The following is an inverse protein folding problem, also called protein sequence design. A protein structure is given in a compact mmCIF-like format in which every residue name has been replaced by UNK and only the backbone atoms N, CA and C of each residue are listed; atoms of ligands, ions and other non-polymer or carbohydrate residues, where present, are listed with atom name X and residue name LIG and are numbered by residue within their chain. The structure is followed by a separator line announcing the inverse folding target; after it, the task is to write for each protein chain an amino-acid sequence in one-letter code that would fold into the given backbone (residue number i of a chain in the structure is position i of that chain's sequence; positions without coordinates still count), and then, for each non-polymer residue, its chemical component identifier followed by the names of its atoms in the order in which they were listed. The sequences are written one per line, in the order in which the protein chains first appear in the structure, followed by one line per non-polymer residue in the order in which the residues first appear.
data_IF_258341664155
#
_entry.id   IF_258341664155
#
_cell.length_a   1.000
_cell.length_b   1.000
_cell.length_c   1.000
_cell.angle_alpha   90.00
_cell.angle_beta   90.00
_cell.angle_gamma   90.00
#
_symmetry.space_group_name_H-M   'P 1'
#
loop_
_entity.id
_entity.type
_entity.pdbx_description
1 polymer ?
#
# COMPACT_ATOMS: atom_id res chain seq x y z
N UNK A 1 -38.15 1.29 -31.57
CA UNK A 1 -36.98 2.22 -30.41
C UNK A 1 -36.39 3.31 -31.33
N UNK A 2 -36.13 4.68 -30.68
CA UNK A 2 -36.33 5.64 -31.59
C UNK A 2 -34.53 5.50 -31.86
N UNK A 3 -33.88 6.70 -32.37
CA UNK A 3 -32.75 6.36 -32.84
C UNK A 3 -31.97 7.39 -31.85
N UNK A 4 -32.47 8.12 -31.05
CA UNK A 4 -32.15 9.10 -29.72
C UNK A 4 -32.31 7.59 -28.57
N UNK A 5 -32.85 7.03 -28.34
CA UNK A 5 -33.19 6.02 -27.35
C UNK A 5 -31.56 4.78 -27.42
N UNK A 6 -31.61 4.23 -28.97
CA UNK A 6 -30.51 3.57 -29.63
C UNK A 6 -28.75 4.14 -28.92
N UNK A 7 -28.81 5.56 -29.71
CA UNK A 7 -27.58 6.31 -29.47
C UNK A 7 -27.28 6.41 -27.95
N UNK A 8 -28.58 6.53 -27.04
CA UNK A 8 -28.19 6.94 -25.28
C UNK A 8 -28.06 5.30 -24.63
N UNK A 9 -28.35 4.25 -25.63
CA UNK A 9 -27.76 2.56 -24.90
C UNK A 9 -26.59 2.89 -25.23
N UNK A 10 -26.36 2.88 -26.59
CA UNK A 10 -25.17 2.44 -27.00
C UNK A 10 -23.90 3.28 -26.18
N UNK A 11 -24.28 4.63 -26.23
CA UNK A 11 -22.89 5.28 -25.38
C UNK A 11 -23.02 4.56 -24.18
N UNK A 12 -24.15 4.18 -23.46
CA UNK A 12 -24.08 3.68 -21.98
C UNK A 12 -23.52 2.35 -21.79
N UNK A 13 -23.50 1.50 -23.25
CA UNK A 13 -22.94 0.21 -23.41
C UNK A 13 -21.30 0.51 -23.75
N UNK A 14 -20.87 1.05 -24.47
CA UNK A 14 -19.61 1.98 -24.82
C UNK A 14 -19.01 2.54 -23.46
N UNK A 15 -19.82 3.07 -22.69
CA UNK A 15 -19.40 3.59 -21.57
C UNK A 15 -19.13 2.87 -20.13
N UNK A 16 -19.87 1.49 -20.71
CA UNK A 16 -19.97 0.35 -19.29
C UNK A 16 -18.60 -0.52 -19.74
N UNK A 17 -18.07 -1.00 -21.67
CA UNK A 17 -17.44 -1.01 -21.66
C UNK A 17 -15.89 -1.13 -21.87
N UNK A 18 -15.46 -0.18 -21.30
CA UNK A 18 -14.09 0.82 -20.95
C UNK A 18 -14.18 0.28 -19.35
N UNK A 19 -14.79 0.77 -18.28
CA UNK A 19 -14.90 1.12 -16.76
C UNK A 19 -14.88 -0.66 -16.40
N UNK A 20 -13.38 -0.87 -15.86
CA UNK A 20 -13.30 -1.97 -15.12
C UNK A 20 -13.93 -1.77 -13.98
N UNK A 21 -14.15 -3.21 -13.21
CA UNK A 21 -14.55 -2.97 -12.20
C UNK A 21 -13.46 -2.55 -10.87
N UNK A 22 -12.64 -2.45 -9.68
CA UNK A 22 -12.45 -2.14 -9.32
C UNK A 22 -11.39 -3.10 -8.66
N UNK A 23 -10.11 -3.63 -9.00
CA UNK A 23 -9.30 -4.59 -8.82
C UNK A 23 -8.87 -4.51 -7.30
N UNK A 24 -8.56 -5.85 -6.87
CA UNK A 24 -7.43 -5.84 -5.88
C UNK A 24 -6.17 -5.41 -5.98
N UNK A 25 -5.67 -4.01 -5.21
CA UNK A 25 -4.42 -3.65 -5.49
C UNK A 25 -3.27 -4.67 -5.48
N UNK A 26 -2.32 -4.74 -6.94
CA UNK A 26 -1.48 -5.37 -7.16
C UNK A 26 -0.08 -5.26 -6.91
N UNK A 27 0.35 -6.42 -6.09
CA UNK A 27 2.18 -5.96 -6.23
C UNK A 27 3.09 -6.08 -7.55
N UNK A 28 3.94 -4.92 -8.03
CA UNK A 28 4.78 -5.19 -8.87
C UNK A 28 4.94 -6.50 -9.63
N UNK A 29 5.00 -7.38 -10.40
CA UNK A 29 5.91 -8.08 -11.03
C UNK A 29 7.19 -7.52 -10.68
N UNK A 30 8.44 -8.49 -10.26
CA UNK A 30 9.72 -8.07 -9.72
C UNK A 30 10.60 -8.25 -10.80
N UNK A 31 10.02 -9.09 -11.96
CA UNK A 31 11.04 -8.91 -13.18
C UNK A 31 10.50 -7.69 -14.54
N UNK A 32 10.01 -6.89 -14.13
CA UNK A 32 9.03 -5.66 -15.30
C UNK A 32 9.67 -4.72 -14.74
N UNK A 33 10.25 -4.00 -15.53
CA UNK A 33 10.48 -2.00 -15.67
C UNK A 33 8.65 -1.61 -15.56
N UNK A 34 8.75 -0.38 -14.93
CA UNK A 34 7.76 0.84 -15.13
C UNK A 34 8.30 1.50 -16.61
N UNK A 35 6.42 1.46 -17.25
CA UNK A 35 6.79 2.25 -18.37
C UNK A 35 6.07 3.73 -17.77
N UNK A 36 7.07 4.44 -18.53
CA UNK A 36 6.54 5.84 -18.37
C UNK A 36 6.31 6.09 -19.97
N UNK A 37 4.87 6.60 -19.76
CA UNK A 37 4.11 7.20 -21.01
C UNK A 37 3.40 8.45 -21.03
N UNK A 38 3.99 9.27 -21.56
CA UNK A 38 3.31 10.77 -22.10
C UNK A 38 2.35 10.98 -22.88
N UNK A 39 1.45 11.27 -22.25
CA UNK A 39 -0.03 11.26 -23.34
C UNK A 39 -1.18 12.27 -23.16
N UNK A 40 -2.15 12.52 -23.87
CA UNK A 40 -3.29 13.56 -23.34
C UNK A 40 -4.39 12.56 -22.47
N UNK A 41 -5.15 13.06 -21.02
CA UNK A 41 -6.11 12.08 -21.11
C UNK A 41 -6.97 12.09 -22.20
N UNK A 42 -7.66 11.06 -22.94
CA UNK A 42 -9.00 10.98 -23.72
C UNK A 42 -10.17 11.10 -22.47
N UNK A 43 -10.05 10.12 -21.78
CA UNK A 43 -11.10 10.10 -20.57
C UNK A 43 -10.49 9.18 -19.22
N UNK A 44 -11.11 10.33 -17.96
CA UNK A 44 -10.78 9.85 -16.80
C UNK A 44 -12.11 9.16 -16.04
N UNK A 45 -12.29 8.27 -15.41
CA UNK A 45 -13.19 8.06 -14.22
C UNK A 45 -12.28 7.51 -12.68
N UNK A 46 -13.17 8.12 -11.76
CA UNK A 46 -12.52 7.97 -10.17
C UNK A 46 -14.02 7.65 -9.38
N UNK A 47 -13.58 5.85 -9.45
CA UNK A 47 -14.10 5.80 -8.19
C UNK A 47 -13.68 6.19 -7.12
N UNK A 48 -14.34 6.28 -6.08
CA UNK A 48 -13.58 6.99 -4.88
C UNK A 48 -14.15 5.76 -3.75
N UNK A 49 -13.06 4.60 -3.23
CA UNK A 49 -13.52 3.52 -2.36
C UNK A 49 -12.25 3.61 -1.36
N UNK A 50 -12.30 3.71 0.01
CA UNK A 50 -12.30 3.55 0.67
C UNK A 50 -11.78 1.93 1.49
N UNK A 51 -10.25 1.86 0.76
CA UNK A 51 -9.71 0.44 0.55
C UNK A 51 -8.16 0.22 1.25
N UNK A 52 -8.14 -1.18 2.19
CA UNK A 52 -7.14 -1.78 2.95
C UNK A 52 -5.76 -1.94 2.19
N UNK A 53 -4.94 -1.42 2.19
CA UNK A 53 -3.57 -1.64 1.42
C UNK A 53 -2.25 -2.52 2.14
N UNK A 54 -2.93 -3.81 2.42
CA UNK A 54 -1.86 -4.39 2.34
C UNK A 54 -1.44 -5.33 1.55
N UNK A 55 0.36 -4.74 0.55
CA UNK A 55 0.84 -5.21 -0.46
C UNK A 55 1.25 -6.55 0.12
N UNK A 56 0.34 -7.55 -0.25
CA UNK A 56 0.63 -9.09 -0.32
C UNK A 56 0.77 -9.96 -2.00
N UNK A 57 2.08 -10.09 -1.83
CA UNK A 57 2.34 -10.66 -3.42
C UNK A 57 0.93 -11.49 -3.39
N UNK A 58 0.89 -11.83 -4.92
CA UNK A 58 -0.17 -11.95 -5.58
C UNK A 58 0.09 -13.41 -5.33
N UNK A 59 1.25 -14.11 -5.47
CA UNK A 59 1.49 -15.75 -4.71
C UNK A 59 1.23 -15.92 -3.28
N UNK A 60 1.66 -14.99 -2.84
CA UNK A 60 1.58 -15.11 -0.54
C UNK A 60 0.13 -14.82 -0.67
N UNK A 61 -0.69 -14.00 -1.46
CA UNK A 61 -2.08 -13.85 -0.92
C UNK A 61 -3.18 -14.78 -1.68
N UNK A 62 -2.51 -15.88 -2.38
CA UNK A 62 -2.82 -16.72 -2.84
C UNK A 62 -2.65 -17.97 -1.73
N UNK A 63 -1.54 -18.39 -1.35
CA UNK A 63 -1.50 -18.91 -0.18
C UNK A 63 -1.84 -19.03 0.92
N UNK A 64 -2.09 -17.58 1.19
CA UNK A 64 -2.64 -16.72 2.50
C UNK A 64 -4.57 -17.36 2.37
N UNK A 65 -4.94 -16.72 1.43
CA UNK A 65 -6.64 -17.62 0.86
C UNK A 65 -6.95 -18.96 1.33
N UNK A 66 -6.14 -19.65 0.57
CA UNK A 66 -5.93 -20.97 0.55
C UNK A 66 -5.57 -21.56 1.94
N UNK A 67 -4.45 -21.00 2.68
CA UNK A 67 -4.36 -21.52 4.17
C UNK A 67 -5.69 -21.23 4.91
N UNK A 68 -5.97 -19.80 4.65
CA UNK A 68 -7.33 -19.55 6.03
C UNK A 68 -8.27 -20.28 5.10
N UNK A 69 -8.70 -20.85 4.13
CA UNK A 69 -9.72 -21.14 3.71
C UNK A 69 -9.57 -22.82 4.09
N UNK A 70 -8.25 -23.18 4.48
CA UNK A 70 -8.59 -25.03 4.54
C UNK A 70 -8.41 -24.89 6.02
N UNK A 71 -8.07 -24.28 6.83
CA UNK A 71 -8.40 -23.95 7.79
C UNK A 71 -9.67 -23.56 9.05
N UNK A 72 -10.80 -22.82 7.61
CA UNK A 72 -11.81 -23.29 8.00
C UNK A 72 -12.59 -24.11 7.71
N UNK A 73 -12.42 -24.46 6.52
CA UNK A 73 -13.18 -25.86 5.92
C UNK A 73 -13.34 -27.09 6.76
N UNK A 74 -12.41 -27.10 8.17
CA UNK A 74 -12.99 -28.40 9.29
C UNK A 74 -11.52 -28.33 9.79
N UNK A 75 -11.80 -27.86 11.31
CA UNK A 75 -10.63 -28.15 12.34
C UNK A 75 -10.56 -29.51 12.71
N UNK A 76 -11.34 -30.42 12.54
CA UNK A 76 -11.25 -31.95 12.98
C UNK A 76 -10.17 -32.60 12.37
N UNK A 77 -10.06 -32.41 11.01
CA UNK A 77 -9.03 -33.07 9.73
C UNK A 77 -7.93 -32.62 9.25
N UNK A 78 -6.55 -33.32 10.00
CA UNK A 78 -5.56 -33.30 9.56
C UNK A 78 -5.50 -33.40 8.16
N UNK A 79 -5.04 -32.00 7.19
CA UNK A 79 -5.18 -32.09 5.92
C UNK A 79 -3.47 -31.72 5.46
N UNK A 80 -2.48 -31.63 6.08
CA UNK A 80 -1.20 -31.68 5.94
C UNK A 80 -0.45 -31.86 4.90
N UNK A 81 -0.67 -33.14 4.08
CA UNK A 81 -0.21 -33.92 3.10
C UNK A 81 -1.27 -33.42 2.09
N UNK A 82 -2.41 -33.12 1.96
CA UNK A 82 -3.07 -32.50 0.58
C UNK A 82 -2.91 -30.73 0.79
N UNK A 83 -2.45 -30.67 1.70
CA UNK A 83 -1.71 -28.93 1.57
C UNK A 83 -0.37 -29.02 0.92
N UNK A 84 0.58 -30.10 1.06
CA UNK A 84 2.08 -30.29 0.55
C UNK A 84 1.14 -30.65 -1.36
N UNK A 85 0.36 -31.53 -1.78
CA UNK A 85 0.60 -31.64 -2.94
C UNK A 85 -0.23 -30.46 -3.71
N UNK A 86 -1.21 -29.66 -2.90
CA UNK A 86 -1.91 -28.46 -3.58
C UNK A 86 -1.49 -27.35 -3.52
N UNK A 87 -0.57 -26.88 -2.91
CA UNK A 87 0.62 -26.19 -2.79
C UNK A 87 2.19 -26.54 -3.65
N UNK A 88 1.95 -27.45 -4.14
CA UNK A 88 3.34 -28.19 -4.55
C UNK A 88 2.64 -27.97 -6.06
N UNK A 89 1.53 -28.15 -6.43
CA UNK A 89 1.20 -27.38 -7.91
C UNK A 89 1.48 -25.77 -8.47
N UNK A 90 2.64 -25.87 -9.03
CA UNK A 90 3.05 -24.71 -9.92
C UNK A 90 1.59 -24.10 -10.10
N UNK A 91 1.21 -22.83 -9.80
CA UNK A 91 0.26 -22.02 -10.55
C UNK A 91 0.37 -20.92 -11.43
N UNK A 92 -0.10 -21.28 -12.72
CA UNK A 92 -0.09 -19.99 -13.28
C UNK A 92 -0.14 -18.62 -13.49
N UNK A 93 0.63 -17.54 -13.37
CA UNK A 93 0.69 -16.41 -12.93
C UNK A 93 -0.56 -15.58 -12.90
N UNK A 94 -1.40 -15.98 -14.09
CA UNK A 94 -3.08 -15.44 -13.96
C UNK A 94 -4.07 -15.74 -13.07
N UNK A 95 -3.82 -15.11 -12.08
CA UNK A 95 -5.05 -15.33 -11.28
C UNK A 95 -5.74 -14.30 -10.94
N UNK A 96 -7.12 -14.90 -11.92
CA UNK A 96 -8.68 -14.06 -12.37
C UNK A 96 -9.73 -14.60 -10.79
N UNK A 97 -10.41 -13.79 -10.61
CA UNK A 97 -11.35 -14.56 -9.35
C UNK A 97 -12.03 -15.70 -9.65
N UNK A 98 -12.41 -15.59 -11.30
CA UNK A 98 -12.86 -16.84 -11.73
C UNK A 98 -11.92 -18.31 -11.79
N UNK A 99 -10.87 -18.10 -11.66
CA UNK A 99 -9.16 -19.16 -11.90
C UNK A 99 -9.72 -19.37 -10.62
N UNK A 100 -9.53 -18.72 -8.96
CA UNK A 100 -9.82 -19.05 -7.89
C UNK A 100 -11.00 -20.33 -7.30
N UNK A 101 -12.46 -20.06 -8.25
CA UNK A 101 -13.23 -20.57 -7.93
C UNK A 101 -13.36 -21.82 -8.83
N UNK A 102 -12.54 -21.88 -9.66
CA UNK A 102 -12.53 -23.07 -10.77
C UNK A 102 -11.41 -23.86 -9.82
N UNK A 103 -10.19 -23.37 -9.83
CA UNK A 103 -9.06 -24.32 -8.75
C UNK A 103 -9.74 -25.28 -7.63
N UNK A 104 -10.93 -24.20 -6.72
CA UNK A 104 -11.46 -24.68 -5.74
C UNK A 104 -12.53 -25.79 -6.31
N UNK A 105 -12.75 -25.70 -6.98
CA UNK A 105 -14.20 -27.30 -7.68
C UNK A 105 -13.71 -28.16 -7.96
N UNK A 106 -11.78 -28.21 -8.33
CA UNK A 106 -11.26 -29.11 -8.53
C UNK A 106 -10.71 -29.33 -7.34
N UNK A 107 -10.13 -28.64 -6.52
CA UNK A 107 -10.16 -29.54 -5.31
C UNK A 107 -10.58 -30.20 -4.45
N UNK A 108 -11.91 -29.84 -4.47
CA UNK A 108 -13.00 -30.09 -3.76
C UNK A 108 -13.52 -31.86 -3.96
N UNK A 109 -13.16 -31.79 -5.96
CA UNK A 109 -12.79 -33.05 -6.38
C UNK A 109 -11.99 -33.87 -5.96
N UNK A 110 -10.75 -33.86 -6.14
CA UNK A 110 -9.68 -34.11 -5.09
C UNK A 110 -9.82 -34.72 -4.06
N UNK A 111 -10.37 -33.89 -3.02
CA UNK A 111 -10.81 -34.34 -1.82
C UNK A 111 -11.82 -35.67 -1.44
N UNK A 112 -12.72 -35.68 -2.17
CA UNK A 112 -13.95 -36.64 -2.27
C UNK A 112 -13.30 -37.71 -3.22
N UNK A 113 -12.44 -37.43 -3.89
CA UNK A 113 -11.61 -38.71 -4.28
C UNK A 113 -10.60 -39.35 -3.51
N UNK A 114 -10.08 -38.53 -2.86
CA UNK A 114 -8.97 -39.39 -1.54
C UNK A 114 -9.67 -40.00 -0.34
N UNK A 115 -11.01 -39.26 -0.19
CA UNK A 115 -11.48 -39.81 1.10
C UNK A 115 -12.80 -40.30 1.11
N UNK A 116 -13.78 -41.02 0.65
CA UNK A 116 -14.73 -40.97 0.52
C UNK A 116 -15.71 -41.43 1.91
N UNK A 117 -15.29 -41.52 2.58
CA UNK A 117 -15.85 -41.02 4.27
C UNK A 117 -16.02 -40.02 4.55
N UNK A 118 -15.81 -38.55 3.88
CA UNK A 118 -16.30 -37.23 3.91
C UNK A 118 -17.50 -37.32 3.29
N UNK A 119 -18.26 -36.48 4.02
CA UNK A 119 -19.99 -36.49 3.50
C UNK A 119 -20.23 -34.73 2.99
N UNK A 120 -20.52 -34.81 1.52
CA UNK A 120 -20.25 -33.81 0.47
C UNK A 120 -20.94 -32.88 1.04
N UNK A 121 -22.51 -32.62 2.08
CA UNK A 121 -22.77 -32.05 3.10
C UNK A 121 -21.84 -31.14 4.24
N UNK A 122 -20.95 -32.11 4.14
CA UNK A 122 -19.98 -31.48 5.89
C UNK A 122 -18.93 -30.24 5.24
N UNK A 123 -19.19 -30.17 3.92
CA UNK A 123 -17.98 -29.73 2.33
C UNK A 123 -19.01 -27.98 2.33
N UNK A 124 -20.05 -27.95 2.46
CA UNK A 124 -20.95 -27.19 1.94
C UNK A 124 -20.30 -25.71 2.86
N UNK A 125 -19.23 -25.63 1.79
CA UNK A 125 -18.54 -24.42 2.53
C UNK A 125 -19.22 -22.84 1.60
N UNK A 126 -19.53 -22.18 2.40
CA UNK A 126 -20.58 -20.14 1.62
C UNK A 126 -18.92 -19.71 1.50
N UNK A 127 -18.48 -19.59 0.11
CA UNK A 127 -17.33 -19.23 -0.41
C UNK A 127 -18.12 -17.48 -0.41
N UNK A 128 -19.25 -17.27 -0.61
CA UNK A 128 -19.49 -15.89 0.05
C UNK A 128 -19.65 -15.13 1.31
N UNK A 129 -19.83 -15.97 2.09
CA UNK A 129 -19.32 -15.54 3.49
C UNK A 129 -18.20 -15.92 3.89
N UNK A 130 -17.07 -16.67 3.76
CA UNK A 130 -15.90 -16.56 3.73
C UNK A 130 -15.01 -15.21 2.83
N UNK A 131 -15.49 -15.25 1.57
CA UNK A 131 -15.02 -14.21 0.97
C UNK A 131 -15.23 -12.70 2.04
N UNK A 132 -17.02 -12.36 2.39
CA UNK A 132 -16.88 -11.40 3.75
C UNK A 132 -16.38 -11.51 5.02
N UNK A 133 -16.02 -12.34 5.57
CA UNK A 133 -15.44 -12.65 6.53
C UNK A 133 -13.85 -12.35 6.23
N UNK A 134 -12.73 -13.28 5.42
CA UNK A 134 -11.64 -12.47 5.10
C UNK A 134 -11.16 -11.66 4.82
N UNK A 135 -12.06 -10.39 3.86
CA UNK A 135 -12.03 -8.97 4.28
C UNK A 135 -12.33 -8.27 4.88
N UNK A 136 -13.51 -8.49 6.22
CA UNK A 136 -13.69 -7.95 7.10
C UNK A 136 -12.98 -8.10 8.89
N UNK A 137 -11.97 -9.70 8.60
CA UNK A 137 -11.27 -9.54 10.15
C UNK A 137 -9.74 -9.38 9.78
N UNK A 138 -9.23 -8.41 8.72
CA UNK A 138 -8.17 -7.51 8.65
C UNK A 138 -8.85 -5.87 8.78
N UNK A 139 -10.17 -5.81 9.30
CA UNK A 139 -10.27 -4.43 9.13
C UNK A 139 -9.80 -4.09 11.13
N UNK A 140 -8.63 -3.50 11.06
CA UNK A 140 -8.59 -2.37 11.89
C UNK A 140 -6.84 -2.30 11.50
N UNK A 141 -6.20 -1.53 10.54
CA UNK A 141 -5.43 -0.50 10.42
C UNK A 141 -5.77 0.63 9.35
N UNK A 142 -5.68 1.85 10.37
CA UNK A 142 -5.90 3.34 9.63
C UNK A 142 -6.66 2.68 7.80
N UNK A 143 -7.33 2.88 7.29
CA UNK A 143 -8.15 3.29 6.02
C UNK A 143 -7.03 4.45 5.84
N UNK A 144 -6.39 4.41 4.48
CA UNK A 144 -6.04 5.01 3.97
C UNK A 144 -6.93 5.70 2.14
N UNK A 145 -7.18 6.62 2.17
CA UNK A 145 -8.13 7.31 1.09
C UNK A 145 -7.20 7.30 -0.09
N UNK A 146 -7.86 6.35 -1.10
CA UNK A 146 -7.47 5.79 -2.48
C UNK A 146 -8.78 6.25 -3.16
N UNK A 147 -8.40 6.46 -4.84
CA UNK A 147 -9.02 6.48 -5.76
C UNK A 147 -8.93 5.18 -6.64
N UNK A 148 -10.10 4.37 -7.09
CA UNK A 148 -9.75 3.63 -8.41
C UNK A 148 -9.75 4.35 -10.04
N UNK A 149 -8.91 4.66 -10.05
CA UNK A 149 -8.69 5.25 -11.47
C UNK A 149 -8.26 4.52 -13.13
N UNK A 150 -9.28 4.71 -13.76
CA UNK A 150 -9.47 4.21 -14.83
C UNK A 150 -9.13 5.50 -16.33
N UNK A 151 -7.76 5.51 -16.57
CA UNK A 151 -7.38 6.65 -17.48
C UNK A 151 -7.44 6.43 -18.94
N UNK A 152 -7.36 6.89 -19.84
CA UNK A 152 -7.00 6.33 -21.42
C UNK A 152 -6.83 7.69 -22.04
N UNK A 153 -5.39 6.72 -22.09
CA UNK A 153 -4.35 7.98 -23.23
C UNK A 153 -3.98 7.10 -24.15
N UNK A 154 -3.86 7.33 -25.50
CA UNK A 154 -3.70 7.07 -26.59
C UNK A 154 -4.18 5.83 -27.33
N UNK A 155 -5.54 5.62 -26.33
CA UNK A 155 -6.27 4.53 -27.02
C UNK A 155 -6.42 3.36 -26.04
N UNK A 156 -5.01 3.72 -25.40
CA UNK A 156 -5.07 2.43 -24.15
C UNK A 156 -5.45 2.58 -22.95
N UNK A 157 -6.13 1.60 -21.97
CA UNK A 157 -6.65 1.80 -21.01
C UNK A 157 -5.80 1.45 -19.90
N UNK A 158 -5.48 2.22 -18.49
CA UNK A 158 -5.04 2.02 -17.71
C UNK A 158 -5.06 2.51 -16.32
N UNK A 159 -5.46 1.41 -15.32
CA UNK A 159 -5.90 1.17 -14.27
C UNK A 159 -5.65 0.72 -12.91
N UNK A 160 -5.55 1.91 -11.99
CA UNK A 160 -5.02 1.44 -10.57
C UNK A 160 -5.47 2.04 -9.94
N UNK A 161 -4.89 1.94 -8.32
CA UNK A 161 -4.90 2.52 -6.98
C UNK A 161 -4.16 3.90 -6.98
N UNK A 162 -4.51 4.77 -6.89
CA UNK A 162 -3.58 6.28 -6.04
C UNK A 162 -4.25 6.89 -5.37
N UNK A 163 -4.03 8.17 -5.17
CA UNK A 163 -3.84 8.59 -4.04
C UNK A 163 -5.11 9.93 -4.85
N UNK A 164 -5.79 11.58 -4.36
CA UNK A 164 -6.00 12.35 -4.83
C UNK A 164 -5.18 12.63 -6.16
N UNK A 165 -6.38 12.21 -7.17
CA UNK A 165 -6.28 12.63 -8.98
C UNK A 165 -6.99 13.81 -9.33
N UNK A 166 -6.52 15.02 -9.13
CA UNK A 166 -7.12 16.36 -9.53
C UNK A 166 -6.73 16.27 -11.05
N UNK A 167 -6.96 15.41 -11.53
CA UNK A 167 -6.33 16.02 -12.97
C UNK A 167 -7.87 15.87 -13.75
N UNK A 168 -8.03 16.03 -15.29
CA UNK A 168 -9.11 16.42 -15.64
C UNK A 168 -8.91 15.81 -17.47
N UNK A 169 -9.67 15.49 -18.03
CA UNK A 169 -9.52 14.88 -19.83
C UNK A 169 -9.44 15.84 -20.34
N UNK A 170 -8.26 15.72 -21.42
CA UNK A 170 -7.48 17.22 -22.18
C UNK A 170 -6.30 17.61 -21.39
N UNK A 171 -5.91 17.19 -20.23
CA UNK A 171 -4.75 17.70 -19.32
C UNK A 171 -3.68 16.77 -20.10
N UNK A 172 -2.30 17.49 -20.69
CA UNK A 172 -1.16 15.97 -20.70
C UNK A 172 -0.77 16.07 -19.52
N UNK A 173 -0.50 14.54 -19.47
CA UNK A 173 -0.33 13.83 -18.23
C UNK A 173 1.44 12.90 -18.65
N UNK A 174 1.88 12.41 -17.46
CA UNK A 174 2.79 11.19 -17.69
C UNK A 174 2.28 10.13 -16.80
N UNK A 175 1.98 8.74 -17.21
CA UNK A 175 1.41 7.55 -16.75
C UNK A 175 3.21 6.74 -16.32
N UNK A 176 2.92 6.66 -14.85
CA UNK A 176 3.68 5.38 -14.84
C UNK A 176 3.25 3.68 -14.41
N UNK A 177 3.13 2.70 -15.32
CA UNK A 177 2.55 1.79 -15.50
C UNK A 177 3.26 0.25 -15.61
N UNK A 178 2.62 -0.35 -15.25
CA UNK A 178 3.25 -2.06 -15.34
C UNK A 178 2.29 -2.84 -16.19
N UNK A 179 2.75 -3.58 -17.39
CA UNK A 179 1.55 -4.69 -17.83
C UNK A 179 1.80 -6.02 -16.78
N UNK A 180 0.48 -6.04 -16.57
CA UNK A 180 0.23 -7.12 -15.65
C UNK A 180 -0.35 -7.76 -17.04
N UNK A 181 -0.75 -9.29 -16.50
CA UNK A 181 -1.04 -10.58 -17.20
C UNK A 181 -2.05 -10.31 -18.28
N UNK A 182 -2.86 -9.10 -18.11
CA UNK A 182 -4.44 -8.23 -18.93
C UNK A 182 -4.50 -7.06 -18.71
N UNK A 183 -3.74 -6.59 -18.34
CA UNK A 183 -3.97 -5.13 -18.45
C UNK A 183 -2.82 -4.25 -18.15
N UNK A 184 -2.33 -2.88 -17.96
CA UNK A 184 -1.61 -2.19 -17.82
C UNK A 184 -2.13 -1.80 -16.04
N UNK A 185 -1.62 -1.87 -15.19
CA UNK A 185 -1.75 -1.61 -13.68
C UNK A 185 -0.97 0.01 -13.90
N UNK A 186 -1.46 0.97 -13.02
CA UNK A 186 -1.66 2.14 -13.05
C UNK A 186 -1.06 2.44 -11.48
N UNK A 187 0.61 3.26 -11.28
CA UNK A 187 1.26 3.43 -9.77
C UNK A 187 1.24 4.45 -9.80
N UNK A 188 1.53 5.38 -10.43
CA UNK A 188 1.09 6.75 -10.62
C UNK A 188 1.19 7.76 -12.11
N UNK A 189 0.45 8.68 -11.48
CA UNK A 189 0.06 9.66 -12.73
C UNK A 189 0.50 11.10 -12.09
N UNK A 190 1.13 11.04 -13.02
CA UNK A 190 2.24 12.91 -12.80
C UNK A 190 1.75 13.66 -13.89
N UNK A 191 1.99 14.93 -13.50
CA UNK A 191 1.73 16.33 -14.28
C UNK A 191 3.06 17.13 -14.51
N UNK A 192 3.59 16.69 -15.62
CA UNK A 192 4.94 17.27 -15.82
C UNK A 192 4.79 18.62 -15.83
N UNK A 193 4.17 19.39 -16.13
CA UNK A 193 4.20 20.99 -16.02
C UNK A 193 4.07 21.70 -14.62
N UNK A 194 3.20 21.12 -14.26
CA UNK A 194 2.67 21.90 -12.61
C UNK A 194 3.77 20.92 -11.66
N UNK A 195 4.57 19.54 -12.10
CA UNK A 195 5.58 19.06 -11.36
C UNK A 195 4.43 18.37 -10.12
N UNK A 196 3.54 17.95 -10.62
CA UNK A 196 2.79 17.46 -9.73
C UNK A 196 2.27 15.66 -10.02
N UNK A 197 2.45 14.69 -8.91
CA UNK A 197 2.50 13.39 -9.06
C UNK A 197 1.60 12.76 -7.91
N UNK A 198 0.27 11.87 -8.39
CA UNK A 198 -0.45 11.29 -7.30
C UNK A 198 0.04 10.19 -7.85
N UNK A 199 0.46 9.16 -6.53
CA UNK A 199 1.01 8.17 -6.41
C UNK A 199 0.23 6.86 -5.75
N UNK A 200 0.61 5.86 -5.85
CA UNK A 200 -0.06 4.65 -4.99
C UNK A 200 -0.29 5.35 -3.41
N UNK A 201 -1.39 4.78 -2.71
CA UNK A 201 -1.51 4.78 -1.28
C UNK A 201 0.03 3.96 -0.50
N UNK A 202 0.95 4.66 0.49
CA UNK A 202 2.12 4.47 1.38
C UNK A 202 3.22 3.92 0.26
N UNK A 203 3.10 4.43 -1.39
CA UNK A 203 4.49 4.29 -1.73
C UNK A 203 5.30 5.75 -1.76
N UNK A 204 5.25 6.71 -0.68
CA UNK A 204 5.74 8.34 -1.15
C UNK A 204 7.19 8.22 -0.88
N UNK A 205 8.18 6.82 -0.18
CA UNK A 205 9.42 6.89 0.66
C UNK A 205 10.05 5.85 0.34
N UNK A 206 11.31 6.37 -0.42
CA UNK A 206 12.33 5.98 -0.43
C UNK A 206 13.26 4.77 0.29
N UNK A 207 13.88 3.90 0.72
CA UNK A 207 14.21 2.84 1.80
C UNK A 207 15.30 3.97 2.48
N UNK A 208 15.84 4.50 2.87
CA UNK A 208 16.98 5.28 3.09
C UNK A 208 16.09 6.35 3.79
N UNK A 209 15.00 7.14 3.19
CA UNK A 209 14.24 8.11 3.54
C UNK A 209 13.17 7.60 4.90
N UNK A 210 12.54 6.30 4.46
CA UNK A 210 11.92 5.41 5.51
C UNK A 210 13.01 5.31 6.73
N UNK A 211 13.89 4.41 6.64
CA UNK A 211 15.13 4.16 7.87
C UNK A 211 15.27 5.74 8.71
N UNK A 212 16.04 6.66 7.97
CA UNK A 212 16.13 7.76 8.62
C UNK A 212 14.91 8.51 9.90
N UNK A 213 13.90 8.38 9.13
CA UNK A 213 12.32 8.80 9.68
C UNK A 213 11.88 7.92 10.61
N UNK A 214 12.24 6.26 10.65
CA UNK A 214 11.98 5.96 11.46
C UNK A 214 12.98 6.47 13.07
N UNK A 215 14.61 6.31 12.70
CA UNK A 215 15.84 6.35 13.42
C UNK A 215 15.23 7.48 14.25
N UNK A 216 14.86 8.72 13.37
CA UNK A 216 14.28 10.03 14.05
C UNK A 216 13.10 9.34 15.76
N UNK A 217 12.72 9.11 15.28
CA UNK A 217 11.19 8.44 15.82
C UNK A 217 11.81 7.80 16.93
N UNK A 218 12.53 6.90 16.74
CA UNK A 218 13.02 6.10 17.82
C UNK A 218 13.27 6.69 18.81
N UNK A 219 14.78 7.38 18.51
CA UNK A 219 15.60 8.73 18.88
C UNK A 219 14.74 9.06 19.73
N UNK A 220 14.16 9.80 19.26
CA UNK A 220 12.96 10.75 20.35
C UNK A 220 12.05 10.13 20.99
N UNK A 221 11.82 8.83 20.94
CA UNK A 221 11.27 8.03 22.00
C UNK A 221 11.98 7.89 23.35
N UNK A 222 13.09 7.53 22.61
CA UNK A 222 14.50 6.56 23.63
C UNK A 222 14.49 8.46 24.08
N UNK A 223 14.89 9.45 23.89
CA UNK A 223 15.13 10.73 24.19
C UNK A 223 13.87 11.18 25.36
N UNK A 224 12.84 10.68 25.09
CA UNK A 224 11.39 11.27 25.82
C UNK A 224 11.55 10.30 27.05
N UNK A 225 11.64 8.53 27.25
CA UNK A 225 11.36 7.97 27.98
C UNK A 225 12.51 8.64 29.02
N UNK A 226 14.15 8.78 28.57
CA UNK A 226 15.28 9.12 29.80
C UNK A 226 14.71 10.28 30.37
N UNK A 227 13.79 11.37 29.86
CA UNK A 227 13.90 12.59 30.45
C UNK A 227 13.26 12.10 31.78
N UNK A 228 12.06 11.16 31.00
CA UNK A 228 10.69 10.54 31.99
C UNK A 228 11.58 9.76 33.32
N UNK A 229 12.49 9.18 32.75
CA UNK A 229 13.13 8.00 34.01
C UNK A 229 13.69 8.97 34.92
N UNK A 230 14.41 10.07 34.31
CA UNK A 230 15.13 11.03 35.47
C UNK A 230 14.07 11.79 36.36
N UNK A 231 13.04 12.25 35.90
CA UNK A 231 12.14 12.65 36.98
C UNK A 231 11.77 12.05 37.45
N UNK A 232 11.46 10.84 37.12
CA UNK A 232 10.66 9.46 38.11
C UNK A 232 12.09 9.52 39.67
N UNK A 233 13.28 9.45 38.96
CA UNK A 233 14.04 9.35 39.66
C UNK A 233 14.27 10.10 40.86
N UNK A 234 13.95 11.23 40.42
CA UNK A 234 13.84 12.46 41.35
C UNK A 234 12.55 12.52 42.21
N UNK A 235 11.58 12.04 41.59
CA UNK A 235 10.77 12.24 42.69
C UNK A 235 10.57 11.10 43.78
N UNK A 236 11.58 9.84 43.42
CA UNK A 236 11.18 8.78 44.38
C UNK A 236 12.20 8.50 45.68
N UNK A 237 13.48 9.35 44.90
CA UNK A 237 14.58 9.61 46.00
C UNK A 237 15.36 10.83 46.06
N UNK A 238 14.36 11.74 45.58
CA UNK A 238 14.29 13.10 46.07
C UNK A 238 15.98 13.98 46.01
N UNK A 239 16.79 13.51 44.83
CA UNK A 239 18.06 13.64 45.55
C UNK A 239 18.35 14.07 43.74
N UNK A 240 18.33 15.32 43.28
CA UNK A 240 19.02 15.96 42.19
C UNK A 240 20.26 15.71 42.01
N UNK A 241 20.75 15.82 43.59
CA UNK A 241 22.49 16.17 43.68
C UNK A 241 23.05 14.90 42.81
N UNK A 242 22.62 13.10 43.31
CA UNK A 242 23.18 12.29 42.50
C UNK A 242 22.81 12.48 40.82
N UNK A 243 21.73 12.96 40.53
CA UNK A 243 21.98 12.94 39.34
C UNK A 243 22.87 14.07 38.11
N UNK A 244 23.07 15.13 38.88
CA UNK A 244 23.86 16.10 38.38
C UNK A 244 25.47 15.80 38.82
N UNK A 245 25.75 15.14 39.91
CA UNK A 245 27.30 14.55 39.67
C UNK A 245 27.52 12.85 39.44
N UNK A 246 26.53 12.41 38.80
CA UNK A 246 26.60 11.02 38.37
C UNK A 246 27.14 9.90 38.89
N UNK A 247 26.54 9.78 40.10
CA UNK A 247 26.87 9.41 41.25
C UNK A 247 26.66 7.60 41.34
N UNK A 248 27.62 6.59 41.82
CA UNK A 248 27.97 5.29 41.69
C UNK A 248 26.48 4.87 41.94
N UNK A 249 25.61 5.33 42.61
CA UNK A 249 24.01 4.68 42.82
C UNK A 249 23.49 5.30 41.48
N UNK A 250 23.60 6.22 41.34
CA UNK A 250 22.63 6.66 40.02
C UNK A 250 22.99 6.35 38.84
N UNK A 251 24.14 5.96 38.26
CA UNK A 251 24.65 5.01 37.50
C UNK A 251 24.28 3.79 37.50
N UNK A 252 24.50 3.00 38.57
CA UNK A 252 23.64 1.57 39.00
C UNK A 252 22.50 1.92 38.72
N UNK A 253 21.87 2.40 38.89
CA UNK A 253 20.13 2.28 38.54
C UNK A 253 20.07 2.80 36.75
N UNK A 254 20.73 3.23 36.50
CA UNK A 254 20.40 3.58 35.01
C UNK A 254 20.60 2.74 34.09
N UNK A 255 22.04 1.92 34.21
CA UNK A 255 22.79 1.06 33.79
C UNK A 255 21.58 -0.16 32.94
N UNK A 256 20.70 -0.73 33.32
CA UNK A 256 19.94 -1.63 33.16
C UNK A 256 18.29 -1.14 31.97
N UNK A 257 18.18 0.26 32.25
CA UNK A 257 17.62 0.93 31.55
C UNK A 257 18.19 1.21 30.49
N UNK A 258 19.48 1.51 29.95
CA UNK A 258 20.61 1.32 29.16
C UNK A 258 20.61 0.45 28.59
N UNK A 259 20.75 -0.68 28.95
CA UNK A 259 20.45 -2.38 28.37
C UNK A 259 19.38 -2.89 27.66
N UNK A 260 17.90 -2.49 28.46
CA UNK A 260 16.60 -2.62 28.17
C UNK A 260 16.46 -1.48 26.75
N UNK A 261 16.35 -0.20 26.75
CA UNK A 261 15.91 0.05 25.57
C UNK A 261 17.06 -0.40 24.51
N UNK A 262 18.61 -0.36 24.59
CA UNK A 262 19.29 -0.73 23.25
C UNK A 262 18.51 -2.19 23.13
N UNK A 263 18.23 -3.01 23.61
CA UNK A 263 17.50 -4.26 23.29
C UNK A 263 16.29 -4.29 22.22
N UNK A 264 14.98 -3.62 22.94
CA UNK A 264 14.13 -2.88 22.47
C UNK A 264 14.19 -2.03 21.08
N UNK A 265 15.42 -0.95 20.94
CA UNK A 265 15.67 -0.48 19.54
C UNK A 265 16.21 -1.67 18.53
N UNK A 266 16.88 -2.27 19.31
CA UNK A 266 17.66 -3.46 18.40
C UNK A 266 16.37 -4.34 17.34
N UNK A 267 15.26 -4.67 18.36
CA UNK A 267 14.05 -5.31 17.79
C UNK A 267 13.13 -4.53 16.98
N UNK A 268 12.92 -3.05 17.09
CA UNK A 268 12.42 -1.95 16.60
C UNK A 268 12.72 -1.83 15.02
N UNK A 269 14.65 -2.08 14.81
CA UNK A 269 14.87 -2.14 13.66
C UNK A 269 14.89 -3.20 12.99
N UNK A 270 14.88 -5.14 13.69
CA UNK A 270 14.57 -5.53 12.76
C UNK A 270 13.26 -5.92 12.35
N UNK A 271 12.10 -5.50 13.38
CA UNK A 271 10.67 -5.60 12.69
C UNK A 271 10.86 -4.76 11.37
N UNK A 272 11.14 -4.07 11.38
CA UNK A 272 11.35 -2.61 10.33
C UNK A 272 12.11 -2.82 9.04
N UNK A 273 12.85 -4.01 8.80
CA UNK A 273 13.29 -4.57 8.02
C UNK A 273 12.89 -6.21 7.51
N UNK A 274 11.46 -5.84 7.89
CA UNK A 274 10.65 -6.87 7.42
C UNK A 274 9.93 -6.42 5.99
N UNK A 275 10.55 -7.43 4.86
CA UNK A 275 10.22 -7.43 3.64
C UNK A 275 9.29 -6.57 3.22
N UNK A 276 7.58 -6.74 3.75
CA UNK A 276 7.18 -5.89 3.35
C UNK A 276 7.08 -4.25 3.38
N UNK A 277 7.83 -3.46 4.05
CA UNK A 277 8.16 -2.11 4.19
C UNK A 277 8.92 -2.16 3.20
N UNK A 278 9.98 -2.57 3.09
CA UNK A 278 11.16 -3.14 1.69
C UNK A 278 10.39 -2.86 0.50
N UNK A 279 9.01 -3.85 0.58
CA UNK A 279 8.55 -3.71 -0.84
C UNK A 279 7.74 -2.48 -1.27
N UNK A 280 7.01 -1.86 -0.29
CA UNK A 280 6.46 -0.65 -0.81
C UNK A 280 7.40 0.35 -1.18
N UNK A 281 8.93 0.60 -0.02
CA UNK A 281 10.19 1.55 -0.58
C UNK A 281 10.20 1.12 -1.94
N UNK A 282 10.90 0.08 -2.36
CA UNK A 282 11.09 -0.43 -3.86
C UNK A 282 10.08 0.16 -4.65
N UNK A 283 8.99 -0.16 -4.62
CA UNK A 283 7.79 0.49 -5.29
C UNK A 283 7.93 2.04 -5.99
N UNK A 284 7.74 2.65 -4.65
CA UNK A 284 8.12 4.28 -4.38
C UNK A 284 9.66 4.45 -5.14
N UNK A 285 10.43 3.61 -5.17
CA UNK A 285 11.92 3.66 -5.81
C UNK A 285 12.52 3.96 -7.53
N UNK A 286 11.28 2.24 -7.56
CA UNK A 286 10.80 2.18 -9.03
C UNK A 286 10.37 3.48 -9.62
N UNK A 287 8.86 3.58 -9.37
CA UNK A 287 8.71 5.05 -9.76
C UNK A 287 9.78 6.41 -9.56
N UNK A 288 10.37 6.75 -8.61
CA UNK A 288 11.61 7.74 -9.14
C UNK A 288 12.24 7.62 -9.84
N UNK A 289 12.33 6.16 -10.22
CA UNK A 289 13.24 6.14 -11.20
C UNK A 289 12.93 6.42 -12.45
N UNK A 290 11.61 5.94 -13.00
CA UNK A 290 11.21 6.38 -14.23
C UNK A 290 11.01 7.61 -14.01
N UNK A 291 11.01 8.22 -12.98
CA UNK A 291 10.59 9.76 -13.47
C UNK A 291 12.23 11.02 -12.92
N UNK A 292 13.02 10.12 -13.09
CA UNK A 292 14.41 10.25 -13.22
C UNK A 292 15.00 11.38 -12.04
N UNK A 293 13.93 10.89 -10.73
CA UNK A 293 14.28 11.83 -9.61
C UNK A 293 15.71 11.19 -9.06
N UNK A 294 16.46 12.60 -8.62
CA UNK A 294 17.70 12.80 -8.52
C UNK A 294 17.88 11.90 -6.49
N UNK A 295 18.81 10.69 -6.69
CA UNK A 295 18.69 10.56 -4.84
C UNK A 295 17.41 9.86 -4.11
N UNK A 296 17.10 8.75 -5.21
CA UNK A 296 15.78 7.85 -5.60
C UNK A 296 15.57 7.45 -4.10
N UNK A 297 16.74 6.44 -3.51
CA UNK A 297 16.55 5.95 -1.98
C UNK A 297 16.11 7.15 -0.82
N UNK A 298 17.16 7.66 -0.59
CA UNK A 298 16.97 9.40 -0.07
C UNK A 298 15.69 10.05 -0.07
N UNK A 299 14.48 9.93 -1.03
CA UNK A 299 13.55 10.48 -1.72
C UNK A 299 12.58 10.57 -0.39
N UNK A 300 11.91 11.74 -0.12
CA UNK A 300 10.88 11.64 0.79
C UNK A 300 10.03 12.80 -0.23
N UNK A 301 9.10 12.23 -0.90
CA UNK A 301 7.97 13.07 -1.49
C UNK A 301 7.15 14.16 -0.79
N UNK A 302 6.74 13.83 0.64
CA UNK A 302 6.05 14.44 1.69
C UNK A 302 7.26 15.57 2.14
N UNK A 303 8.19 15.29 2.32
CA UNK A 303 9.14 15.99 2.61
C UNK A 303 9.53 17.41 1.70
N UNK A 304 9.69 16.75 0.31
CA UNK A 304 10.32 17.59 -0.73
C UNK A 304 8.67 18.86 -0.91
N UNK A 305 7.41 18.13 -1.10
CA UNK A 305 6.65 19.00 -1.46
C UNK A 305 5.97 19.81 -0.32
N UNK A 306 6.43 19.41 1.03
CA UNK A 306 6.04 20.33 2.06
C UNK A 306 7.42 21.21 1.92
N UNK A 307 8.36 20.94 1.82
CA UNK A 307 9.03 22.53 1.41
C UNK A 307 8.84 23.68 0.21
N UNK A 308 8.35 22.74 -0.72
CA UNK A 308 8.05 23.69 -2.04
C UNK A 308 6.78 24.35 -1.54
N UNK A 309 5.93 24.07 -0.99
CA UNK A 309 4.56 24.66 -0.18
C UNK A 309 4.90 25.74 0.65
N UNK A 310 5.96 25.43 1.81
CA UNK A 310 6.68 26.41 2.18
C UNK A 310 7.29 27.69 1.65
N UNK A 311 7.74 27.59 0.70
CA UNK A 311 8.96 28.02 -0.06
C UNK A 311 7.39 29.15 -1.07
N UNK A 312 6.32 28.29 -1.51
CA UNK A 312 5.27 28.99 -2.23
C UNK A 312 4.85 30.17 -1.28
N UNK A 313 4.32 29.61 -0.05
CA UNK A 313 3.48 30.69 0.57
C UNK A 313 4.39 31.47 1.11
N UNK A 314 5.80 31.58 1.36
CA UNK A 314 6.43 32.71 1.88
C UNK A 314 6.74 33.57 0.45
N UNK A 315 6.75 33.26 -0.80
CA UNK A 315 7.03 33.96 -1.89
C UNK A 315 5.46 34.75 -2.12
N UNK A 316 4.08 34.15 -1.95
CA UNK A 316 3.22 34.83 -1.90
C UNK A 316 2.93 35.82 -1.04
N UNK A 317 3.42 35.52 0.72
CA UNK A 317 3.75 36.57 1.34
C UNK A 317 4.17 37.95 0.75
N UNK A 318 4.90 37.83 -0.46
CA UNK A 318 5.57 38.98 -1.31
C UNK A 318 4.79 39.23 -2.29
N UNK A 319 4.39 38.02 -3.58
CA UNK A 319 3.59 38.51 -4.77
C UNK A 319 2.16 37.95 -4.14
N UNK A 320 0.91 38.91 -4.96
CA UNK A 320 -0.12 38.34 -5.26
C UNK A 320 -0.92 37.70 -5.77
N UNK A 321 -0.10 36.54 -6.44
CA UNK A 321 -0.50 35.94 -7.60
C UNK A 321 -0.85 34.48 -7.02
N UNK A 322 -2.56 33.77 -6.93
CA UNK A 322 -2.67 32.42 -6.25
C UNK A 322 -2.34 31.82 -7.98
N UNK A 323 -1.75 30.78 -7.28
CA UNK A 323 -1.93 29.42 -8.17
C UNK A 323 -2.92 28.65 -8.03
N UNK A 324 -2.84 28.38 -9.06
CA UNK A 324 -4.69 27.53 -10.27
C UNK A 324 -5.26 26.58 -8.87
N UNK A 325 -4.13 25.60 -8.69
CA UNK A 325 -4.99 24.36 -7.92
C UNK A 325 -4.55 24.62 -6.27
N UNK A 326 -5.30 24.59 -5.18
CA UNK A 326 -4.89 24.23 -3.75
C UNK A 326 -4.41 22.81 -3.22
N UNK A 327 -2.92 22.97 -3.17
CA UNK A 327 -2.35 21.96 -2.64
C UNK A 327 -2.85 22.05 -0.80
N UNK A 328 -3.44 20.85 -0.29
CA UNK A 328 -3.73 21.03 1.30
C UNK A 328 -2.50 19.96 1.79
N UNK A 329 -1.61 20.50 2.20
CA UNK A 329 -0.49 19.64 2.99
C UNK A 329 -0.82 18.79 4.12
N UNK A 330 -1.81 19.09 5.13
CA UNK A 330 -2.11 19.13 6.24
C UNK A 330 -3.23 18.01 6.65
N UNK A 331 -3.12 16.50 6.76
CA UNK A 331 -3.60 15.76 7.89
C UNK A 331 -4.44 14.45 6.68
N UNK A 332 -4.71 15.14 5.44
CA UNK A 332 -5.15 13.78 4.50
C UNK A 332 -3.91 13.33 4.01
N UNK A 333 -4.23 11.97 3.52
CA UNK A 333 -2.99 11.15 3.24
C UNK A 333 -3.27 11.16 1.02
N UNK A 334 -3.61 12.16 0.71
CA UNK A 334 -3.99 12.06 -0.49
C UNK A 334 -2.95 11.75 -1.21
N UNK A 335 -2.30 11.21 -0.88
CA UNK A 335 -0.76 10.85 -2.31
C UNK A 335 -0.52 11.25 -3.19
N UNK A 336 -1.11 12.86 -3.41
CA UNK A 336 -0.42 13.89 -4.30
C UNK A 336 0.90 14.16 -3.72
N UNK A 337 1.84 14.72 -4.82
CA UNK A 337 2.87 15.23 -4.39
C UNK A 337 3.65 15.94 -5.76
N UNK A 338 4.48 17.52 -4.81
CA UNK A 338 5.46 17.95 -6.24
C UNK A 338 6.36 17.05 -6.15
N UNK A 339 7.10 16.82 -7.25
CA UNK A 339 8.09 15.95 -7.38
C UNK A 339 9.72 17.13 -7.89
#
# INVERSE_FOLDING_TARGET
MSIKKFYKIQNKIVSRTWRHKPTYPVLPSWETEFVYIKGIIERIDLEEEYNYFEFVPKSELKNRIINTYIDDLSPEYNFEELKKDFLAKEVNPSIDTASLEFDFKEFKKSLLAKDPSINAASLEFDFEKFKKRFLAEKVNPFLIKANFVNVQIDGVIYRGWIGDCPFQAGEEVAVIAQWQEDHYELYALAKPDERIISICPNCSKGRIAYLIHQAKATLFLILSFMILFNVFYILVWGSLYQLLHLTAEYISFMKPIFFGSSIFCSIGMIIESIPNVNKKAKIAEKIFKTLNLPKIARMDLRRFTNKKVAKLKQKKQHNSVKPSKRFFPRKDENNLFYY
#
